data_IF_309506026585
#
_entry.id   IF_309506026585
#
_cell.length_a   1.000
_cell.length_b   1.000
_cell.length_c   1.000
_cell.angle_alpha   90.00
_cell.angle_beta   90.00
_cell.angle_gamma   90.00
#
_symmetry.space_group_name_H-M   'P 1'
#
loop_
_entity.id
_entity.type
_entity.pdbx_description
1 polymer ?
#
# COMPACT_ATOMS: atom_id res chain seq x y z
N UNK A 1 -8.09 -1.02 11.10
CA UNK A 1 -9.00 -0.38 11.83
C UNK A 1 -10.82 -0.58 10.90
N UNK A 2 -10.39 -0.08 10.05
CA UNK A 2 -11.62 0.33 9.43
C UNK A 2 -13.04 -1.44 9.27
N UNK A 3 -12.68 -2.12 9.06
CA UNK A 3 -13.33 -3.50 9.48
C UNK A 3 -13.54 -3.60 10.91
N UNK A 4 -12.93 -3.30 11.81
CA UNK A 4 -13.51 -3.38 13.22
C UNK A 4 -14.50 -2.07 13.73
N UNK A 5 -14.25 -0.97 12.94
CA UNK A 5 -14.86 0.17 13.49
C UNK A 5 -16.51 -0.39 12.69
N UNK A 6 -16.24 -1.20 11.68
CA UNK A 6 -17.71 -1.26 10.93
C UNK A 6 -18.64 -2.94 11.84
N UNK A 7 -18.04 -3.06 13.25
CA UNK A 7 -18.57 -4.02 13.51
C UNK A 7 -18.09 -5.65 13.02
N UNK A 8 -17.08 -6.08 12.06
CA UNK A 8 -16.75 -6.68 11.23
C UNK A 8 -15.52 -7.55 12.34
N UNK A 9 -15.55 -8.75 12.35
CA UNK A 9 -14.07 -9.51 12.31
C UNK A 9 -12.87 -9.32 11.37
N UNK A 10 -12.11 -8.71 11.22
CA UNK A 10 -10.93 -8.66 10.60
C UNK A 10 -10.21 -10.27 10.87
N UNK A 11 -9.96 -10.89 9.32
CA UNK A 11 -9.28 -12.25 9.08
C UNK A 11 -8.35 -11.90 8.40
N UNK A 12 -6.65 -11.91 8.93
CA UNK A 12 -5.60 -12.35 8.38
C UNK A 12 -4.92 -13.42 7.16
N UNK A 13 -5.04 -12.73 5.85
CA UNK A 13 -4.24 -13.86 5.56
C UNK A 13 -2.53 -13.23 5.41
N UNK A 14 -1.57 -14.70 5.50
CA UNK A 14 -0.56 -14.04 4.81
C UNK A 14 -0.03 -13.44 3.72
N UNK A 15 1.27 -13.15 3.09
CA UNK A 15 1.18 -12.30 1.86
C UNK A 15 2.24 -12.97 1.33
N UNK A 16 2.35 -12.75 0.18
CA UNK A 16 3.26 -13.40 -1.26
C UNK A 16 4.64 -12.69 -0.43
N UNK A 17 5.86 -13.60 -0.79
CA UNK A 17 6.76 -13.11 -0.29
C UNK A 17 8.09 -12.11 -1.36
N UNK A 18 6.89 -12.41 -2.45
CA UNK A 18 8.09 -11.52 -3.55
C UNK A 18 7.27 -10.28 -3.47
N UNK A 19 5.87 -10.11 -3.91
CA UNK A 19 4.92 -8.83 -4.02
C UNK A 19 4.79 -7.94 -2.83
N UNK A 20 4.42 -8.80 -1.39
CA UNK A 20 4.27 -8.15 -0.15
C UNK A 20 2.70 -7.91 0.14
N UNK A 21 1.60 -8.66 -1.05
CA UNK A 21 0.36 -8.36 -0.89
C UNK A 21 0.06 -9.29 -0.40
N UNK A 22 -1.47 -9.40 -0.29
CA UNK A 22 -1.72 -10.54 0.54
C UNK A 22 -1.94 -11.21 -0.54
N UNK A 23 -1.92 -12.66 -0.04
CA UNK A 23 -1.54 -14.07 -0.92
C UNK A 23 -3.04 -14.37 -1.43
N UNK A 24 -3.62 -14.40 -2.70
CA UNK A 24 -4.92 -15.07 -2.88
C UNK A 24 -5.45 -16.45 -2.50
N UNK A 25 -4.30 -16.95 -2.54
CA UNK A 25 -4.37 -18.84 -2.19
C UNK A 25 -4.19 -19.02 -0.73
N UNK A 26 -3.71 -18.40 0.24
CA UNK A 26 -3.91 -18.06 2.13
C UNK A 26 -5.11 -17.07 2.12
N UNK A 27 -5.86 -16.56 1.13
CA UNK A 27 -6.96 -15.84 1.57
C UNK A 27 -8.07 -16.62 1.63
N UNK A 28 -8.19 -17.41 -0.19
CA UNK A 28 -9.46 -18.49 0.31
C UNK A 28 -9.57 -19.61 1.00
N UNK A 29 -8.46 -19.90 1.75
CA UNK A 29 -8.35 -20.89 2.93
C UNK A 29 -8.83 -20.36 4.11
N UNK A 30 -9.15 -19.04 4.51
CA UNK A 30 -9.83 -18.52 5.41
C UNK A 30 -11.03 -18.18 5.46
N UNK A 31 -11.68 -18.88 4.22
CA UNK A 31 -13.20 -18.05 3.52
C UNK A 31 -14.01 -18.95 4.74
N UNK A 32 -15.20 -18.74 4.93
CA UNK A 32 -15.84 -19.34 5.88
C UNK A 32 -17.70 -18.60 5.23
N UNK A 33 -18.72 -19.28 5.49
CA UNK A 33 -19.84 -18.97 5.67
C UNK A 33 -20.12 -17.38 6.25
N UNK A 34 -19.37 -17.13 6.92
CA UNK A 34 -19.42 -15.55 7.64
C UNK A 34 -18.58 -14.96 6.78
N UNK A 35 -17.85 -14.99 6.35
CA UNK A 35 -17.01 -14.04 4.83
C UNK A 35 -17.68 -13.16 4.13
N UNK A 36 -17.49 -11.58 4.56
CA UNK A 36 -18.59 -10.74 3.43
C UNK A 36 -17.42 -9.79 2.32
N UNK A 37 -16.74 -9.84 2.54
CA UNK A 37 -15.67 -9.40 2.31
C UNK A 37 -14.14 -9.75 1.72
N UNK A 38 -13.64 -9.59 0.73
CA UNK A 38 -11.59 -9.18 0.68
C UNK A 38 -11.35 -7.97 0.54
N UNK A 39 -10.54 -7.98 1.41
CA UNK A 39 -9.71 -6.83 1.20
C UNK A 39 -8.21 -6.73 1.21
N UNK A 40 -8.01 -6.74 -0.21
CA UNK A 40 -6.41 -7.00 -0.93
C UNK A 40 -6.07 -5.22 -0.53
N UNK A 41 -5.00 -4.87 0.40
CA UNK A 41 -4.14 -3.57 -0.11
C UNK A 41 -2.67 -4.00 -1.53
N UNK A 42 -2.86 -2.39 -2.07
CA UNK A 42 -1.86 -2.61 -2.85
C UNK A 42 -0.49 -1.91 -2.11
N UNK A 43 0.42 -2.91 -2.34
CA UNK A 43 1.99 -2.46 -1.09
C UNK A 43 2.80 -2.21 -1.85
N UNK A 44 3.45 -1.22 -1.39
CA UNK A 44 4.74 -0.19 -1.54
C UNK A 44 4.71 -0.04 -2.89
N UNK A 45 4.64 -0.87 -4.35
CA UNK A 45 5.06 -0.99 -5.71
C UNK A 45 4.82 -1.64 -6.36
N UNK A 46 3.53 -2.37 -5.79
CA UNK A 46 3.22 -3.55 -6.71
C UNK A 46 1.42 -3.71 -6.47
N UNK A 47 0.50 -3.80 -7.25
CA UNK A 47 -0.79 -4.53 -7.37
C UNK A 47 -0.81 -5.72 -6.93
N UNK A 48 -1.90 -5.87 -6.18
CA UNK A 48 -2.48 -6.90 -5.24
C UNK A 48 -2.63 -8.26 -6.72
N UNK A 49 -2.42 -9.01 -6.76
CA UNK A 49 -3.31 -10.24 -7.78
C UNK A 49 -4.75 -9.49 -8.04
N UNK A 50 -5.33 -8.39 -8.55
CA UNK A 50 -7.10 -8.11 -8.20
C UNK A 50 -7.66 -9.56 -9.56
N UNK A 51 -7.02 -10.11 -10.55
CA UNK A 51 -7.45 -10.76 -11.07
C UNK A 51 -7.94 -12.27 -10.36
N UNK A 52 -7.10 -12.71 -9.59
CA UNK A 52 -7.21 -13.69 -8.70
C UNK A 52 -8.47 -13.46 -7.38
N UNK A 53 -8.14 -12.15 -7.07
CA UNK A 53 -9.50 -12.08 -5.92
C UNK A 53 -10.84 -11.90 -6.63
N UNK A 54 -10.32 -11.15 -8.14
CA UNK A 54 -12.01 -10.97 -8.38
C UNK A 54 -12.77 -12.12 -8.74
N UNK A 55 -11.83 -13.25 -9.16
CA UNK A 55 -12.46 -14.88 -9.26
C UNK A 55 -12.39 -15.18 -7.59
N UNK A 56 -12.05 -15.42 -7.03
CA UNK A 56 -12.42 -15.36 -5.41
C UNK A 56 -13.35 -14.77 -4.95
N UNK A 57 -13.51 -13.68 -5.32
CA UNK A 57 -14.93 -12.86 -4.72
C UNK A 57 -15.95 -13.20 -5.54
N UNK A 58 -16.13 -13.48 -6.76
CA UNK A 58 -17.15 -13.95 -7.43
C UNK A 58 -17.35 -15.35 -7.04
N UNK A 59 -16.54 -16.47 -7.38
CA UNK A 59 -16.63 -17.95 -6.34
C UNK A 59 -16.98 -17.69 -5.59
N UNK A 60 -16.77 -16.87 -4.07
CA UNK A 60 -17.96 -17.25 -2.55
C UNK A 60 -18.60 -16.18 -2.76
N UNK A 61 -19.46 -15.37 -3.79
CA UNK A 61 -20.19 -14.37 -3.72
C UNK A 61 -19.61 -13.31 -2.67
N UNK A 62 -18.07 -12.45 -2.33
CA UNK A 62 -17.97 -11.77 -1.42
C UNK A 62 -17.62 -10.28 -2.07
N UNK A 63 -17.96 -9.14 -1.62
CA UNK A 63 -17.67 -8.09 -1.84
C UNK A 63 -15.72 -7.97 -1.94
N UNK A 64 -15.65 -7.20 -3.06
CA UNK A 64 -13.89 -7.06 -3.01
C UNK A 64 -13.48 -5.50 -2.86
N UNK A 65 -12.85 -5.13 -1.82
CA UNK A 65 -12.53 -3.86 -1.28
C UNK A 65 -11.45 -3.63 -1.87
N UNK A 66 -10.87 -2.38 -2.81
CA UNK A 66 -9.79 -2.58 -2.99
C UNK A 66 -9.20 -1.37 -2.35
N UNK A 67 -7.92 -1.43 -1.16
CA UNK A 67 -7.12 -0.32 -0.74
C UNK A 67 -6.22 -0.12 -1.70
N UNK A 68 -6.57 1.15 -2.55
CA UNK A 68 -5.35 1.60 -3.59
C UNK A 68 -4.71 2.92 -2.78
N UNK A 69 -4.80 3.20 -1.87
CA UNK A 69 -4.00 4.12 -0.34
C UNK A 69 -2.36 4.62 -1.18
N UNK A 70 -2.29 3.02 -1.97
CA UNK A 70 -0.62 3.60 -2.00
C UNK A 70 -0.50 3.75 -3.61
N UNK A 71 -1.56 3.34 -4.38
CA UNK A 71 -1.46 2.92 -5.53
C UNK A 71 -1.86 3.63 -6.78
N UNK A 72 -1.77 5.03 -6.26
CA UNK A 72 -1.79 5.81 -7.80
C UNK A 72 -0.91 6.06 -8.71
N UNK A 73 -1.26 5.67 -10.22
CA UNK A 73 -0.46 5.38 -10.87
C UNK A 73 -0.05 3.96 -11.44
N UNK A 74 -1.15 3.32 -10.60
CA UNK A 74 -1.09 1.58 -10.71
C UNK A 74 -1.89 1.43 -11.84
N UNK A 75 -1.43 0.35 -12.94
CA UNK A 75 -2.61 -0.06 -13.96
C UNK A 75 -2.27 -1.45 -14.03
N UNK A 76 -3.17 -2.03 -13.39
CA UNK A 76 -3.04 -3.68 -14.12
C UNK A 76 -3.66 -4.36 -15.56
N UNK A 77 -3.35 -5.18 -16.02
CA UNK A 77 -4.30 -5.43 -17.00
C UNK A 77 -4.73 -4.22 -17.83
N UNK A 78 -4.24 -3.13 -18.32
CA UNK A 78 -4.97 -1.87 -18.83
C UNK A 78 -6.21 -1.66 -17.17
N UNK A 79 -6.71 -1.66 -16.59
CA UNK A 79 -7.36 -1.24 -15.24
C UNK A 79 -6.30 -0.63 -14.24
N UNK A 80 -6.59 0.47 -14.02
CA UNK A 80 -6.25 1.66 -13.01
C UNK A 80 -6.80 0.78 -11.51
N UNK A 81 -5.44 1.19 -10.55
CA UNK A 81 -6.03 0.92 -9.48
C UNK A 81 -6.85 1.18 -8.98
N UNK A 82 -7.57 0.49 -7.58
CA UNK A 82 -8.98 1.36 -7.46
C UNK A 82 -10.44 0.89 -8.26
N UNK A 83 -10.12 0.19 -9.36
CA UNK A 83 -11.67 -0.11 -10.50
C UNK A 83 -11.56 -1.80 -10.19
N UNK A 84 -11.17 -2.38 -10.04
CA UNK A 84 -10.96 -3.58 -9.59
C UNK A 84 -11.82 -4.09 -9.15
N UNK A 85 -12.20 -3.58 -7.36
CA UNK A 85 -13.22 -4.06 -6.84
C UNK A 85 -14.74 -3.18 -7.06
N UNK A 86 -15.31 -3.78 -6.31
CA UNK A 86 -16.93 -2.86 -5.33
C UNK A 86 -16.51 -1.58 -5.11
N UNK A 87 -15.59 -1.45 -4.64
CA UNK A 87 -15.20 -0.45 -4.01
C UNK A 87 -13.55 -0.31 -4.47
N UNK A 88 -13.12 1.05 -4.85
CA UNK A 88 -11.89 1.27 -4.67
C UNK A 88 -11.59 2.62 -3.68
N UNK A 89 -10.09 2.52 -2.75
CA UNK A 89 -9.91 3.69 -1.79
C UNK A 89 -8.71 4.22 -2.08
N UNK A 90 -8.88 5.21 -2.26
CA UNK A 90 -7.62 6.33 -1.66
C UNK A 90 -7.53 7.01 -0.93
N UNK A 91 -6.16 7.39 -0.82
CA UNK A 91 -5.67 8.39 0.06
C UNK A 91 -4.55 9.60 0.19
N UNK A 92 -4.98 10.71 0.44
CA UNK A 92 -3.96 11.86 0.08
C UNK A 92 -3.27 12.63 1.59
N UNK A 93 -3.32 11.64 2.03
CA UNK A 93 -2.36 12.39 3.50
C UNK A 93 -0.82 12.73 2.99
N UNK A 94 -0.69 13.49 3.47
CA UNK A 94 0.75 14.22 2.71
C UNK A 94 1.79 13.64 2.14
N UNK A 95 1.77 12.50 3.04
CA UNK A 95 3.19 11.37 2.36
C UNK A 95 2.57 10.78 1.32
N UNK A 96 1.86 10.26 0.63
CA UNK A 96 1.34 10.02 -0.07
C UNK A 96 1.83 10.08 -1.24
N UNK A 97 1.69 9.37 -2.61
CA UNK A 97 2.37 9.65 -4.02
C UNK A 97 1.84 10.58 -4.54
N UNK A 98 0.61 10.99 -4.16
CA UNK A 98 -0.48 12.31 -4.40
C UNK A 98 -0.85 12.83 -3.22
N UNK A 99 -0.42 13.14 -2.30
CA UNK A 99 -0.82 13.59 -1.00
C UNK A 99 -0.73 15.25 -1.25
N UNK A 100 -1.62 16.00 0.05
CA UNK A 100 -1.60 16.84 0.17
C UNK A 100 -1.19 17.71 1.45
N UNK A 101 -1.66 18.99 1.89
CA UNK A 101 -0.67 19.65 2.85
C UNK A 101 -2.40 19.75 4.10
N UNK A 102 -2.65 18.42 4.57
CA UNK A 102 -3.76 17.93 5.14
C UNK A 102 -4.29 16.41 4.98
N UNK A 103 -5.37 16.20 5.56
CA UNK A 103 -5.97 14.31 5.65
C UNK A 103 -6.90 14.52 4.45
N UNK A 104 -7.35 13.28 3.75
CA UNK A 104 -8.55 13.12 2.77
C UNK A 104 -8.44 11.96 1.74
N UNK A 105 -9.91 11.38 1.64
CA UNK A 105 -9.57 10.06 1.02
C UNK A 105 -10.92 9.96 0.14
N UNK A 106 -10.95 9.06 -1.00
CA UNK A 106 -11.87 9.24 -1.63
C UNK A 106 -12.26 7.63 -2.05
N UNK A 107 -13.47 7.60 -2.11
CA UNK A 107 -14.23 6.21 -2.33
C UNK A 107 -14.61 6.18 -3.93
N UNK A 108 -14.09 5.69 -4.58
CA UNK A 108 -14.68 5.08 -6.13
C UNK A 108 -15.55 3.48 -6.34
N UNK A 109 -15.97 4.01 -7.25
CA UNK A 109 -17.22 2.93 -7.40
C UNK A 109 -17.84 2.82 -8.70
N UNK A 110 -18.45 2.07 -9.70
CA UNK A 110 -19.28 2.62 -10.65
C UNK A 110 -20.22 1.94 -10.39
N UNK A 111 -21.21 1.52 -9.43
CA UNK A 111 -21.90 1.17 -8.49
C UNK A 111 -22.93 2.50 -7.78
N UNK A 112 -24.20 3.32 -8.53
CA UNK A 112 -24.46 4.06 -8.20
C UNK A 112 -25.16 4.07 -6.19
N UNK A 113 -25.65 3.14 -6.54
CA UNK A 113 -26.33 2.74 -5.37
C UNK A 113 -25.59 2.96 -4.08
N UNK A 114 -24.20 2.27 -4.61
CA UNK A 114 -22.83 2.18 -3.36
C UNK A 114 -22.18 3.48 -2.74
N UNK A 115 -22.41 4.72 -4.42
CA UNK A 115 -21.99 6.12 -3.96
C UNK A 115 -22.73 6.69 -3.32
N UNK A 116 -24.47 6.63 -3.50
CA UNK A 116 -25.28 7.28 -2.84
C UNK A 116 -24.97 7.48 -1.35
N UNK A 117 -25.08 5.70 -1.01
CA UNK A 117 -25.26 5.69 0.52
C UNK A 117 -23.62 6.37 1.04
N UNK A 118 -22.41 6.17 0.12
CA UNK A 118 -21.22 6.88 1.14
C UNK A 118 -21.19 8.36 0.91
N UNK A 119 -22.31 9.09 0.12
CA UNK A 119 -22.15 10.38 0.16
C UNK A 119 -23.39 10.57 1.24
N UNK A 120 -23.98 9.47 1.63
CA UNK A 120 -25.02 10.37 3.09
C UNK A 120 -24.04 9.48 4.12
N UNK A 121 -23.32 8.73 4.40
CA UNK A 121 -22.89 7.94 4.97
C UNK A 121 -21.49 9.36 5.47
N UNK A 122 -21.13 9.78 4.37
CA UNK A 122 -19.85 10.99 4.78
C UNK A 122 -20.59 12.20 4.96
N UNK A 123 -21.46 12.26 5.38
CA UNK A 123 -22.78 13.53 5.63
C UNK A 123 -23.48 13.47 6.71
N UNK A 124 -22.82 12.86 7.60
CA UNK A 124 -24.31 12.37 8.98
C UNK A 124 -25.49 11.38 8.77
N UNK A 125 -25.31 10.96 7.36
CA UNK A 125 -26.80 10.15 6.85
C UNK A 125 -27.32 10.73 6.26
N UNK A 126 -27.32 12.50 5.78
CA UNK A 126 -27.94 12.79 4.61
C UNK A 126 -27.92 12.86 3.05
N UNK A 127 -29.05 12.87 2.68
CA UNK A 127 -29.26 12.30 0.98
C UNK A 127 -28.59 14.13 0.46
N UNK A 128 -28.70 15.04 1.03
CA UNK A 128 -27.80 16.00 0.19
C UNK A 128 -28.73 16.97 -0.56
N UNK A 129 -30.26 16.43 -0.41
CA UNK A 129 -31.53 16.99 -1.03
C UNK A 129 -32.50 17.74 -0.06
N UNK A 130 -32.45 17.56 1.07
CA UNK A 130 -32.81 17.88 1.71
C UNK A 130 -32.04 18.17 3.70
N UNK A 131 -32.02 19.36 3.80
CA UNK A 131 -30.46 19.75 5.14
C UNK A 131 -31.62 19.40 6.19
N UNK A 132 -30.50 18.67 6.94
CA UNK A 132 -31.18 18.19 8.11
C UNK A 132 -31.94 17.21 8.06
N UNK A 133 -32.43 16.44 7.37
CA UNK A 133 -33.01 15.29 7.14
C UNK A 133 -32.24 14.15 6.94
N UNK A 134 -32.14 13.10 8.41
CA UNK A 134 -30.94 12.29 8.17
C UNK A 134 -31.72 10.69 8.01
N UNK A 135 -30.96 10.15 7.02
CA UNK A 135 -31.67 8.95 6.66
C UNK A 135 -31.34 7.52 7.52
N UNK A 136 -30.32 7.58 7.85
CA UNK A 136 -29.04 7.16 8.61
C UNK A 136 -28.14 7.27 9.75
N UNK A 137 -27.68 7.08 10.67
CA UNK A 137 -26.52 7.44 11.12
C UNK A 137 -25.61 6.96 10.73
N UNK A 138 -24.61 8.67 10.10
CA UNK A 138 -23.28 8.31 9.88
C UNK A 138 -22.20 9.58 10.52
N UNK A 139 -20.86 9.81 9.41
CA UNK A 139 -19.80 10.30 9.96
C UNK A 139 -19.93 12.05 9.79
N UNK A 140 -18.90 12.59 10.36
CA UNK A 140 -18.35 13.72 9.86
C UNK A 140 -16.86 13.59 9.02
N UNK A 141 -17.14 12.75 7.34
CA UNK A 141 -16.15 12.78 6.97
C UNK A 141 -16.23 13.30 5.40
N UNK A 142 -16.36 14.53 5.53
CA UNK A 142 -16.02 15.19 4.01
C UNK A 142 -14.79 15.87 4.27
N UNK A 143 -14.46 15.89 2.50
CA UNK A 143 -13.25 16.52 1.90
C UNK A 143 -13.28 17.85 2.04
N UNK A 144 -12.37 18.86 2.54
CA UNK A 144 -12.31 19.96 2.42
C UNK A 144 -12.42 20.42 1.15
N UNK A 145 -13.40 21.44 0.97
CA UNK A 145 -13.13 21.83 -0.35
C UNK A 145 -11.98 22.99 -1.28
N UNK A 146 -10.87 23.16 -0.08
CA UNK A 146 -9.94 23.88 -0.32
C UNK A 146 -8.84 22.80 -0.34
N UNK A 147 -9.15 21.53 -0.01
CA UNK A 147 -7.86 20.33 -0.10
C UNK A 147 -8.32 20.11 -1.74
N UNK A 148 -9.62 20.06 -1.72
CA UNK A 148 -10.15 19.49 -3.09
C UNK A 148 -9.76 19.97 -4.18
N UNK A 149 -9.60 21.43 -3.54
CA UNK A 149 -9.53 22.60 -5.01
C UNK A 149 -7.60 22.41 -5.30
N UNK A 150 -6.72 22.42 -4.32
CA UNK A 150 -5.60 22.09 -4.32
C UNK A 150 -5.16 20.68 -5.07
N UNK A 151 -5.88 19.67 -4.63
CA UNK A 151 -5.74 18.25 -4.93
C UNK A 151 -6.17 18.44 -6.88
N UNK A 152 -7.04 19.13 -7.27
CA UNK A 152 -7.37 19.65 -8.72
C UNK A 152 -6.28 19.97 -9.17
N UNK A 153 -6.10 21.54 -8.62
CA UNK A 153 -4.95 21.94 -9.46
C UNK A 153 -3.73 20.78 -9.57
N UNK A 154 -2.70 19.99 -9.02
CA UNK A 154 -2.32 19.50 -8.70
C UNK A 154 -2.37 18.05 -9.58
N UNK A 155 -3.48 17.67 -10.52
CA UNK A 155 -3.07 16.85 -11.27
C UNK A 155 -2.61 16.97 -12.53
N UNK A 156 -2.43 18.19 -12.86
CA UNK A 156 -1.31 18.97 -14.00
C UNK A 156 0.09 18.04 -13.31
N UNK A 157 0.66 17.63 -14.18
CA UNK A 157 1.77 16.91 -14.69
C UNK A 157 2.00 15.54 -13.52
N UNK A 158 0.72 15.18 -12.96
CA UNK A 158 0.94 13.74 -12.27
C UNK A 158 1.62 12.38 -12.63
N UNK A 159 1.90 12.52 -13.95
CA UNK A 159 1.99 11.94 -14.74
C UNK A 159 3.62 11.94 -15.08
N UNK A 160 4.01 12.96 -15.19
CA UNK A 160 5.47 13.28 -14.95
C UNK A 160 5.57 12.90 -13.94
N UNK A 161 5.56 13.27 -12.65
CA UNK A 161 5.97 12.75 -11.62
C UNK A 161 5.77 11.35 -11.25
N UNK A 162 4.67 10.36 -11.56
CA UNK A 162 5.00 9.05 -11.37
C UNK A 162 5.76 8.80 -12.33
N UNK A 163 5.96 8.97 -13.65
CA UNK A 163 7.50 8.61 -14.58
C UNK A 163 8.61 8.37 -13.79
N UNK A 164 8.87 9.89 -13.10
CA UNK A 164 10.05 10.03 -12.85
C UNK A 164 10.06 9.30 -11.70
N UNK A 165 9.24 9.02 -10.58
CA UNK A 165 9.49 7.85 -9.67
C UNK A 165 9.84 6.44 -10.24
N UNK A 166 9.13 6.50 -11.29
CA UNK A 166 9.32 4.85 -11.96
C UNK A 166 10.92 4.77 -12.61
N UNK A 167 11.41 5.50 -13.20
CA UNK A 167 12.28 6.31 -13.64
C UNK A 167 13.86 5.61 -12.65
N UNK A 168 13.38 6.40 -11.14
CA UNK A 168 14.70 6.30 -10.47
C UNK A 168 14.27 5.02 -9.43
N UNK A 169 13.14 4.42 -9.52
CA UNK A 169 12.67 3.29 -9.01
C UNK A 169 13.65 1.81 -9.92
N UNK A 170 13.68 1.55 -11.21
CA UNK A 170 14.12 1.01 -12.27
C UNK A 170 15.62 1.49 -12.40
N UNK A 171 16.05 2.59 -11.92
CA UNK A 171 17.91 2.30 -11.69
C UNK A 171 17.97 2.04 -10.43
N UNK A 172 17.19 2.15 -9.51
CA UNK A 172 17.76 0.88 -8.20
C UNK A 172 17.78 -0.68 -8.32
N UNK A 173 16.98 -0.89 -9.21
CA UNK A 173 16.41 -2.20 -9.81
C UNK A 173 17.44 -3.03 -10.36
N UNK A 174 18.10 -1.91 -11.19
CA UNK A 174 19.17 -2.45 -12.08
C UNK A 174 20.34 -2.14 -10.85
N UNK A 175 21.02 -1.41 -10.46
CA UNK A 175 21.81 -1.49 -9.51
C UNK A 175 22.36 -2.33 -8.63
N UNK A 176 20.84 -3.37 -7.71
CA UNK A 176 20.42 -3.93 -6.95
C UNK A 176 20.32 -5.43 -7.35
N UNK A 177 20.25 -5.68 -8.75
CA UNK A 177 20.17 -6.64 -9.33
C UNK A 177 21.39 -8.33 -8.91
N UNK A 178 22.31 -7.71 -8.51
CA UNK A 178 23.04 -8.77 -8.30
C UNK A 178 23.52 -8.91 -6.32
N UNK A 179 22.92 -8.39 -6.25
CA UNK A 179 22.68 -8.10 -4.65
C UNK A 179 21.82 -8.97 -3.63
N UNK A 180 21.15 -9.67 -4.51
CA UNK A 180 20.29 -11.09 -3.97
C UNK A 180 21.09 -12.22 -2.69
N UNK A 181 21.86 -12.61 -3.31
CA UNK A 181 22.96 -13.13 -3.31
C UNK A 181 23.84 -12.93 -1.60
N UNK A 182 23.64 -11.39 -1.29
CA UNK A 182 24.50 -10.47 -0.59
C UNK A 182 23.44 -10.33 0.54
N UNK A 183 22.12 -10.75 0.26
CA UNK A 183 20.89 -10.93 1.22
C UNK A 183 20.51 -9.29 1.38
N UNK A 184 20.03 -8.70 0.09
CA UNK A 184 19.15 -7.52 -0.20
C UNK A 184 18.84 -7.64 -1.52
N UNK A 185 17.74 -8.24 -1.37
CA UNK A 185 16.55 -8.14 -2.70
C UNK A 185 15.51 -7.27 -2.21
N UNK A 186 15.69 -6.70 -4.39
CA UNK A 186 15.09 -5.77 -4.52
C UNK A 186 13.85 -5.64 -5.06
N UNK A 187 12.49 -5.18 -4.57
CA UNK A 187 11.15 -5.51 -5.08
C UNK A 187 10.89 -5.94 -6.80
N UNK A 188 10.06 -6.14 -6.83
CA UNK A 188 10.30 -7.32 -8.12
C UNK A 188 10.54 -6.28 -9.32
N UNK A 189 10.56 -6.24 -10.50
CA UNK A 189 11.18 -5.63 -11.35
C UNK A 189 9.82 -5.07 -12.33
N UNK A 190 10.22 -4.18 -13.06
CA UNK A 190 9.06 -3.69 -14.01
C UNK A 190 7.81 -4.28 -14.43
N UNK A 191 6.96 -3.55 -14.83
CA UNK A 191 5.51 -4.66 -15.42
C UNK A 191 4.58 -3.93 -15.67
N UNK A 192 3.32 -4.66 -15.76
CA UNK A 192 1.87 -4.66 -15.31
C UNK A 192 1.83 -4.71 -13.97
N UNK A 193 0.77 -3.98 -13.37
CA UNK A 193 0.78 -3.83 -12.16
C UNK A 193 1.47 -2.72 -11.46
N UNK A 194 2.50 -2.00 -11.75
CA UNK A 194 3.23 -1.70 -10.71
C UNK A 194 3.25 -0.10 -10.38
N UNK A 195 3.64 0.39 -9.42
CA UNK A 195 3.02 1.92 -9.07
C UNK A 195 4.97 2.18 -8.27
N UNK A 196 5.11 3.27 -7.82
CA UNK A 196 6.44 3.56 -7.15
C UNK A 196 5.72 4.74 -6.00
N UNK A 197 5.36 4.46 -4.90
CA UNK A 197 5.13 4.68 -3.30
C UNK A 197 6.47 5.08 -2.67
N UNK A 198 7.09 3.79 -2.61
CA UNK A 198 8.44 3.47 -1.76
C UNK A 198 9.23 2.57 -2.58
N UNK A 199 10.46 2.63 -2.14
CA UNK A 199 11.25 1.55 -3.27
C UNK A 199 11.67 1.09 -1.61
N UNK A 200 10.94 -0.30 -1.72
CA UNK A 200 11.31 -1.15 -0.42
C UNK A 200 12.17 -1.98 -0.67
N UNK A 201 13.55 -2.55 -0.02
CA UNK A 201 14.18 -3.90 -0.27
C UNK A 201 13.78 -4.38 0.84
N UNK A 202 13.99 -5.65 0.35
CA UNK A 202 14.10 -6.65 2.00
C UNK A 202 15.68 -7.41 2.14
N UNK A 203 16.10 -6.65 3.08
CA UNK A 203 17.65 -7.11 3.71
C UNK A 203 17.59 -7.57 4.98
N UNK A 204 18.49 -8.79 5.21
CA UNK A 204 18.74 -9.82 6.15
C UNK A 204 19.19 -9.24 7.16
N UNK A 205 20.17 -7.84 6.98
CA UNK A 205 20.86 -7.14 7.84
C UNK A 205 20.10 -5.25 8.31
N UNK A 206 18.89 -5.97 7.94
CA UNK A 206 18.09 -4.82 7.32
C UNK A 206 18.52 -3.63 8.57
N UNK A 207 18.59 -3.45 9.67
CA UNK A 207 19.31 -2.68 10.92
C UNK A 207 20.73 -2.16 10.70
N UNK A 208 21.22 -2.96 10.74
CA UNK A 208 22.48 -2.25 10.41
C UNK A 208 22.82 -1.74 9.20
N UNK A 209 21.90 -2.33 7.76
CA UNK A 209 21.76 -1.22 6.37
C UNK A 209 21.68 -0.28 6.66
N UNK A 210 20.34 0.05 7.56
CA UNK A 210 19.88 1.83 8.16
C UNK A 210 20.71 2.10 8.86
N UNK A 211 21.76 1.80 9.81
CA UNK A 211 22.27 2.92 10.63
C UNK A 211 23.63 3.28 9.41
N UNK A 212 24.10 2.31 8.37
CA UNK A 212 25.26 2.87 7.28
C UNK A 212 24.88 3.38 6.60
N UNK A 213 23.45 3.85 6.14
CA UNK A 213 22.92 4.54 5.55
C UNK A 213 22.44 5.98 6.06
N UNK A 214 22.42 6.15 7.67
CA UNK A 214 22.35 7.12 8.17
C UNK A 214 23.57 7.75 8.79
N UNK A 215 24.81 6.73 8.86
CA UNK A 215 25.75 7.87 8.98
C UNK A 215 26.20 8.46 7.64
N UNK A 216 25.62 8.64 6.55
CA UNK A 216 25.86 8.81 5.52
C UNK A 216 24.58 9.79 5.00
N UNK A 217 24.31 10.01 6.01
CA UNK A 217 22.84 10.92 5.80
C UNK A 217 21.79 11.02 4.76
N UNK A 218 21.25 9.66 4.58
CA UNK A 218 20.56 8.78 3.72
C UNK A 218 19.31 8.70 4.71
N UNK A 219 18.41 9.48 4.69
CA UNK A 219 17.15 8.96 5.48
C UNK A 219 16.27 7.72 4.96
N UNK A 220 15.85 6.58 5.65
CA UNK A 220 15.41 5.09 5.45
C UNK A 220 14.07 5.06 6.40
N UNK A 221 13.00 4.66 6.14
CA UNK A 221 11.88 4.25 6.80
C UNK A 221 11.76 2.58 6.47
N UNK A 222 11.32 2.43 7.56
CA UNK A 222 10.85 1.07 8.45
C UNK A 222 8.86 0.86 8.17
N UNK A 223 8.61 0.53 6.89
CA UNK A 223 7.47 0.03 6.52
C UNK A 223 6.79 -1.57 6.62
N UNK A 224 6.06 -1.95 7.54
CA UNK A 224 6.08 -1.53 8.79
C UNK A 224 7.01 -2.69 9.70
N UNK A 225 7.28 -2.35 10.84
CA UNK A 225 8.25 -3.30 11.57
C UNK A 225 7.76 -4.32 12.43
N UNK A 226 6.22 -4.53 12.45
CA UNK A 226 5.24 -5.48 13.04
C UNK A 226 3.95 -5.66 12.10
N UNK A 227 3.87 -7.08 11.74
CA UNK A 227 2.31 -7.55 10.65
C UNK A 227 0.88 -6.90 12.21
N UNK A 228 -0.01 -6.50 11.12
CA UNK A 228 -1.09 -6.22 11.86
C UNK A 228 -1.64 -6.85 12.96
N UNK A 229 -2.07 -8.31 12.80
CA UNK A 229 -2.13 -8.82 13.82
C UNK A 229 -1.35 -9.30 14.93
N UNK A 230 -0.03 -9.21 15.05
CA UNK A 230 0.63 -8.69 16.18
C UNK A 230 0.81 -7.71 16.89
N UNK A 231 0.27 -6.53 16.31
CA UNK A 231 -0.23 -5.45 16.92
C UNK A 231 -0.81 -5.11 18.05
N UNK A 232 -0.74 -4.73 19.52
CA UNK A 232 -1.37 -4.84 20.13
C UNK A 232 -3.07 -5.14 20.15
N UNK A 233 -3.12 -3.64 19.39
CA UNK A 233 -5.03 -3.12 19.32
C UNK A 233 -5.56 -4.60 18.20
N UNK A 234 -4.72 -5.49 17.37
CA UNK A 234 -5.69 -6.42 16.56
C UNK A 234 -4.69 -7.64 16.84
N UNK A 235 -4.05 -7.71 18.26
CA UNK A 235 -3.83 -9.53 18.91
C UNK A 235 -5.29 -10.16 19.66
N UNK A 236 -6.36 -9.72 19.18
CA UNK A 236 -7.37 -10.14 19.86
C UNK A 236 -7.96 -10.99 18.77
N UNK A 237 -7.86 -10.96 17.49
CA UNK A 237 -8.15 -10.99 16.17
C UNK A 237 -7.41 -12.47 15.44
N UNK A 238 -6.14 -12.31 16.01
CA UNK A 238 -5.25 -13.49 15.77
C UNK A 238 -6.19 -15.05 16.52
N UNK A 239 -6.41 -15.93 15.84
CA UNK A 239 -6.46 -17.26 16.56
C UNK A 239 -5.18 -17.71 17.31
N UNK A 240 -5.33 -18.25 18.25
CA UNK A 240 -4.23 -18.94 18.91
C UNK A 240 -3.63 -19.92 18.32
N UNK A 241 -1.98 -20.02 18.14
CA UNK A 241 -1.06 -20.70 17.34
C UNK A 241 -1.22 -20.42 15.62
N UNK A 242 -1.83 -19.24 15.49
CA UNK A 242 -1.47 -18.75 13.88
C UNK A 242 -0.49 -17.97 13.79
N UNK A 243 0.14 -18.05 12.70
CA UNK A 243 0.92 -17.26 12.18
C UNK A 243 1.03 -16.65 10.76
N UNK A 244 2.13 -15.92 10.87
CA UNK A 244 2.22 -15.28 9.90
C UNK A 244 3.81 -15.30 9.36
N UNK A 245 4.14 -16.32 8.64
CA UNK A 245 5.33 -16.46 8.83
C UNK A 245 6.25 -15.35 7.62
N UNK A 246 5.58 -15.17 6.49
CA UNK A 246 6.23 -14.22 5.59
C UNK A 246 5.99 -13.15 5.77
N UNK A 247 4.74 -12.46 6.58
CA UNK A 247 4.80 -10.63 6.93
C UNK A 247 5.78 -10.56 7.98
N UNK A 248 5.74 -11.92 8.97
CA UNK A 248 7.17 -11.62 9.97
C UNK A 248 8.10 -11.78 9.14
N UNK A 249 8.65 -12.13 8.35
CA UNK A 249 9.54 -11.88 7.57
C UNK A 249 9.89 -10.97 7.44
N UNK A 250 8.64 -10.43 6.40
CA UNK A 250 8.62 -9.17 5.55
C UNK A 250 9.21 -7.72 6.52
N UNK A 251 8.38 -8.29 7.86
CA UNK A 251 8.39 -7.29 8.90
C UNK A 251 9.91 -6.67 9.56
N UNK A 252 10.76 -7.86 9.71
CA UNK A 252 12.05 -7.30 9.76
C UNK A 252 13.11 -7.22 8.94
N UNK A 253 12.78 -7.45 8.18
CA UNK A 253 13.37 -7.13 6.63
C UNK A 253 13.30 -6.37 5.81
N UNK A 254 12.36 -5.43 5.81
CA UNK A 254 12.14 -4.05 5.12
C UNK A 254 12.70 -2.81 5.41
N UNK A 255 13.19 -2.47 4.44
CA UNK A 255 14.03 -0.90 4.25
C UNK A 255 13.27 -0.09 3.25
N UNK A 256 12.70 0.71 3.10
CA UNK A 256 12.13 1.78 2.15
C UNK A 256 13.16 2.83 1.82
N UNK A 257 13.51 3.18 0.57
CA UNK A 257 14.85 3.97 0.53
C UNK A 257 14.08 5.37 0.06
N UNK A 258 15.08 6.42 -0.50
CA UNK A 258 14.15 7.70 -1.25
C UNK A 258 13.89 7.07 -2.25
N UNK A 259 12.61 7.71 -2.08
CA UNK A 259 12.05 8.16 -3.65
C UNK A 259 10.51 8.70 -3.55
N UNK A 260 11.57 9.99 -4.80
CA UNK A 260 10.31 11.08 -4.45
C UNK A 260 10.91 11.79 -6.02
N UNK A 261 9.66 12.06 -6.80
CA UNK A 261 10.23 13.20 -8.01
C UNK A 261 11.41 14.04 -8.04
N UNK A 262 11.49 14.89 -7.02
CA UNK A 262 12.47 15.72 -6.82
C UNK A 262 14.13 15.20 -6.60
N UNK A 263 14.40 14.61 -6.19
CA UNK A 263 15.61 13.70 -6.24
C UNK A 263 16.11 13.72 -7.72
N UNK A 264 17.42 14.58 -7.56
CA UNK A 264 18.23 14.82 -8.54
C UNK A 264 19.11 13.58 -8.68
N UNK A 265 19.66 13.28 -9.65
CA UNK A 265 20.34 11.76 -10.11
C UNK A 265 21.53 11.84 -9.63
N UNK A 266 22.54 12.66 -8.70
CA UNK A 266 23.98 12.65 -8.12
C UNK A 266 23.08 12.52 -6.39
N UNK A 267 22.15 12.48 -6.55
CA UNK A 267 21.33 12.21 -5.17
C UNK A 267 20.94 10.26 -5.26
N UNK A 268 20.22 10.26 -6.35
CA UNK A 268 19.78 8.98 -6.42
C UNK A 268 21.34 8.00 -6.84
N UNK A 269 22.27 8.21 -7.22
CA UNK A 269 23.62 7.54 -7.37
C UNK A 269 23.84 7.09 -6.17
N UNK A 270 24.32 8.22 -5.30
CA UNK A 270 24.95 8.27 -4.03
C UNK A 270 23.81 7.30 -2.79
N UNK A 271 22.52 7.49 -3.45
CA UNK A 271 22.14 6.36 -2.28
C UNK A 271 22.13 4.96 -2.86
N UNK A 272 21.86 4.54 -4.34
CA UNK A 272 22.48 3.57 -4.78
C UNK A 272 23.65 2.77 -4.76
N UNK A 273 24.60 3.88 -4.56
CA UNK A 273 25.97 3.43 -4.14
C UNK A 273 26.59 3.00 -2.67
N UNK A 274 25.75 3.56 -1.79
CA UNK A 274 25.53 3.86 -0.55
C UNK A 274 25.02 2.34 -0.09
N UNK A 275 23.96 1.87 -1.08
CA UNK A 275 23.93 0.33 -0.78
C UNK A 275 24.64 -0.85 -0.92
N UNK A 276 24.89 -0.66 -2.50
CA UNK A 276 26.29 -1.27 -3.18
C UNK A 276 27.15 -1.24 -1.98
N UNK A 277 27.84 -0.63 -1.26
CA UNK A 277 28.95 -0.26 -0.47
C UNK A 277 28.64 -1.20 0.83
N UNK A 278 27.27 -1.29 1.25
CA UNK A 278 26.78 -2.07 2.26
C UNK A 278 26.97 -3.22 2.00
N UNK A 279 26.65 -4.23 0.69
CA UNK A 279 26.50 -5.43 0.46
C UNK A 279 27.97 -5.86 -0.01
N UNK A 280 28.38 -4.63 -0.44
CA UNK A 280 29.90 -5.53 -0.66
C UNK A 280 30.96 -5.52 0.71
N UNK A 281 30.75 -4.78 1.38
CA UNK A 281 31.53 -4.81 2.53
C UNK A 281 31.92 -6.33 3.18
N UNK A 282 33.21 -6.50 3.71
CA UNK A 282 33.24 -7.73 4.38
C UNK A 282 32.46 -8.07 5.38
N UNK A 283 32.01 -9.49 5.37
CA UNK A 283 31.18 -9.78 6.94
C UNK A 283 32.14 -10.11 7.46
N UNK A 284 31.99 -9.29 8.89
CA UNK A 284 32.82 -9.13 9.95
C UNK A 284 31.89 -10.60 10.66
N UNK A 285 32.09 -12.11 10.83
CA UNK A 285 32.24 -12.88 11.54
C UNK A 285 32.00 -12.54 12.57
N UNK A 286 31.24 -12.32 13.31
CA UNK A 286 30.48 -12.32 14.93
C UNK A 286 30.31 -13.79 15.78
#
# INVERSE_FOLDING_TARGET
ASVVNAGARPVFADIDPVTLTADPDAAEKLVTGRTKAVMPAHMFSVMADMPRYRELADRHALRLVEDSALAQGGVLRGVPAGRWGDAGIYSFVQVKTFGMPGEGGVVITDDPALAARVRMLRNHGQDGARRFHHHRVGYNSRFDEVMAAFQLHRLEGLDDRLARRAEIASYYSRRFAHLGERGIVAPPAGGDGRFHYVYTVLADRRDALRAHLTAREIATHVYYPRPLPAQPAFARYAPPGAAWPVAESAARRNLSLPLHPRLGDAQVERIADAVCAFADAPQEDR
#
